data_IF_339199415414
#
_entry.id   IF_339199415414
#
_cell.length_a   1.000
_cell.length_b   1.000
_cell.length_c   1.000
_cell.angle_alpha   90.00
_cell.angle_beta   90.00
_cell.angle_gamma   90.00
#
_symmetry.space_group_name_H-M   'P 1'
#
loop_
_entity.id
_entity.type
_entity.pdbx_description
1 polymer ?
#
# COMPACT_ATOMS: atom_id res chain seq x y z
N UNK A 1 65.42 -2.29 8.86
CA UNK A 1 64.40 -2.55 8.70
C UNK A 1 63.36 -2.70 9.72
N UNK A 2 62.97 -1.30 10.00
CA UNK A 2 61.79 -0.44 11.16
C UNK A 2 61.16 0.84 10.62
N UNK A 3 61.60 1.41 10.09
CA UNK A 3 60.68 2.53 9.74
C UNK A 3 59.44 2.00 8.51
N UNK A 4 59.43 1.34 7.93
CA UNK A 4 58.28 0.75 7.06
C UNK A 4 57.22 -0.09 7.91
N UNK A 5 57.81 -0.29 9.43
CA UNK A 5 56.76 -1.31 10.09
C UNK A 5 55.87 -0.29 11.05
N UNK A 6 56.51 1.08 11.04
CA UNK A 6 55.82 1.55 12.05
C UNK A 6 55.03 3.01 11.01
N UNK A 7 55.13 3.24 10.23
CA UNK A 7 54.29 3.80 9.34
C UNK A 7 53.35 3.26 9.16
N UNK A 8 53.39 1.77 9.32
CA UNK A 8 52.00 0.82 8.63
C UNK A 8 50.87 0.78 9.43
N UNK A 9 51.39 1.19 11.65
CA UNK A 9 50.59 1.00 12.10
C UNK A 9 50.18 2.79 12.45
N UNK A 10 50.85 3.53 12.16
CA UNK A 10 50.39 4.88 12.21
C UNK A 10 48.93 5.49 11.24
N UNK A 11 49.13 5.03 10.42
CA UNK A 11 47.95 4.71 9.48
C UNK A 11 46.48 3.83 9.93
N UNK A 12 46.46 3.07 10.27
CA UNK A 12 45.39 2.18 10.84
C UNK A 12 44.81 2.85 11.88
N UNK A 13 45.69 3.62 12.75
CA UNK A 13 44.88 4.45 13.96
C UNK A 13 44.14 6.07 13.63
N UNK A 14 44.77 6.63 12.52
CA UNK A 14 43.85 7.82 12.17
C UNK A 14 42.92 7.37 11.34
N UNK A 15 42.78 6.43 10.77
CA UNK A 15 41.65 5.99 10.04
C UNK A 15 40.52 5.81 10.75
N UNK A 16 40.46 5.15 12.05
CA UNK A 16 38.93 4.85 12.93
C UNK A 16 38.38 6.32 13.07
N UNK A 17 39.06 6.86 13.58
CA UNK A 17 38.23 8.65 13.85
C UNK A 17 37.63 9.08 13.09
N UNK A 18 38.05 9.73 11.66
CA UNK A 18 37.95 10.18 10.74
C UNK A 18 36.41 9.58 10.06
N UNK A 19 36.31 8.33 10.31
CA UNK A 19 34.90 7.27 10.16
C UNK A 19 34.21 6.96 10.97
N UNK A 20 34.22 7.51 11.95
CA UNK A 20 33.35 7.70 13.42
C UNK A 20 32.60 8.93 13.60
N UNK A 21 33.39 9.93 13.08
CA UNK A 21 32.31 11.35 12.90
C UNK A 21 31.58 11.24 11.53
N UNK A 22 32.14 10.85 11.00
CA UNK A 22 31.56 10.58 9.72
C UNK A 22 29.84 9.54 9.97
N UNK A 23 30.22 9.01 10.19
CA UNK A 23 29.00 7.89 10.51
C UNK A 23 28.13 8.58 11.60
N UNK A 24 29.02 9.16 12.43
CA UNK A 24 27.38 9.78 13.90
C UNK A 24 26.94 10.80 13.31
N UNK A 25 27.58 11.79 12.42
CA UNK A 25 27.60 13.03 11.37
C UNK A 25 25.93 12.21 10.31
N UNK A 26 26.51 11.12 9.67
CA UNK A 26 25.67 10.43 8.70
C UNK A 26 24.41 10.11 9.42
N UNK A 27 24.44 9.37 10.69
CA UNK A 27 23.72 8.62 11.80
C UNK A 27 22.72 9.56 11.70
N UNK A 28 22.56 10.58 12.66
CA UNK A 28 22.17 11.64 13.22
C UNK A 28 21.24 12.70 11.93
N UNK A 29 22.08 12.91 10.63
CA UNK A 29 21.17 13.57 9.42
C UNK A 29 20.13 12.73 8.95
N UNK A 30 20.75 11.47 8.68
CA UNK A 30 19.46 10.36 8.78
C UNK A 30 18.58 10.57 9.92
N UNK A 31 18.43 10.25 11.17
CA UNK A 31 17.97 9.93 12.01
C UNK A 31 17.03 11.73 12.47
N UNK A 32 17.82 12.76 12.12
CA UNK A 32 16.89 13.96 11.82
C UNK A 32 16.05 14.12 10.85
N UNK A 33 16.38 13.17 9.71
CA UNK A 33 15.58 13.60 8.53
C UNK A 33 14.60 12.40 8.34
N UNK A 34 14.51 11.33 9.27
CA UNK A 34 13.51 10.41 9.58
C UNK A 34 12.76 10.92 10.61
N UNK A 35 12.74 11.49 11.33
CA UNK A 35 12.26 12.14 12.35
C UNK A 35 11.25 13.27 11.87
N UNK A 36 11.99 14.25 11.21
CA UNK A 36 11.08 15.17 10.38
C UNK A 36 10.28 14.52 9.49
N UNK A 37 10.34 13.42 8.86
CA UNK A 37 9.32 12.93 7.76
C UNK A 37 8.31 12.01 8.65
N UNK A 38 8.18 11.66 9.89
CA UNK A 38 7.25 11.04 11.16
C UNK A 38 6.38 12.19 11.71
N UNK A 39 6.24 13.16 11.54
CA UNK A 39 5.80 14.09 12.42
C UNK A 39 4.95 15.21 11.57
N UNK A 40 4.86 15.36 10.29
CA UNK A 40 3.99 16.65 9.77
C UNK A 40 3.38 15.47 8.71
N UNK A 41 2.80 14.19 8.61
CA UNK A 41 2.04 13.69 7.54
C UNK A 41 0.78 14.00 8.03
N UNK A 42 0.06 15.50 8.31
CA UNK A 42 -1.63 15.33 7.31
C UNK A 42 -1.61 14.06 7.11
N UNK A 43 -2.49 13.17 7.80
CA UNK A 43 -3.63 12.15 7.30
C UNK A 43 -4.21 12.58 6.27
N UNK A 44 -3.85 12.25 5.01
CA UNK A 44 -4.35 12.68 3.54
C UNK A 44 -6.06 12.18 3.85
N UNK A 45 -6.70 12.99 3.21
CA UNK A 45 -8.40 12.72 3.45
C UNK A 45 -8.41 11.84 2.28
N UNK A 46 -9.46 10.71 2.64
CA UNK A 46 -9.72 9.22 1.29
C UNK A 46 -11.12 9.45 1.53
N UNK A 47 -11.52 9.55 0.13
CA UNK A 47 -13.28 9.55 -0.31
C UNK A 47 -13.28 8.08 -0.27
N UNK A 48 -12.44 6.87 -1.50
CA UNK A 48 -12.42 5.79 -1.47
C UNK A 48 -11.30 4.79 -1.47
N UNK A 49 -11.31 4.04 -0.11
CA UNK A 49 -10.34 2.92 -0.15
C UNK A 49 -10.36 1.60 -0.99
N UNK A 50 -9.83 1.52 -2.10
CA UNK A 50 -9.98 0.43 -2.66
C UNK A 50 -8.58 -0.35 -2.35
N UNK A 51 -9.07 -1.75 -2.41
CA UNK A 51 -8.01 -3.30 -1.41
C UNK A 51 -8.22 -4.17 -2.27
N UNK A 52 -7.08 -4.43 -2.62
CA UNK A 52 -6.45 -5.53 -3.91
C UNK A 52 -5.60 -6.83 -3.03
N UNK A 53 -5.61 -7.87 -4.16
CA UNK A 53 -4.80 -8.47 -3.03
C UNK A 53 -3.20 -8.49 -3.62
N UNK A 54 -3.23 -8.37 -4.71
CA UNK A 54 -1.73 -8.16 -5.41
C UNK A 54 -2.12 -6.91 -6.43
N UNK A 55 -0.81 -6.47 -6.78
CA UNK A 55 -0.18 -5.58 -7.26
C UNK A 55 -0.78 -5.64 -8.98
N UNK A 56 -0.70 -6.80 -9.48
CA UNK A 56 -1.03 -7.07 -10.61
C UNK A 56 -2.91 -6.30 -11.01
N UNK A 57 -3.26 -6.47 -10.17
CA UNK A 57 -4.58 -6.58 -9.97
C UNK A 57 -4.79 -4.81 -9.85
N UNK A 58 -4.05 -4.05 -8.91
CA UNK A 58 -4.07 -2.97 -8.55
C UNK A 58 -3.38 -2.10 -9.98
N UNK A 59 -2.64 -2.79 -10.63
CA UNK A 59 -1.84 -1.59 -12.06
C UNK A 59 -2.89 -0.89 -12.68
N UNK A 60 -3.81 -1.25 -13.00
CA UNK A 60 -4.66 -0.37 -14.02
C UNK A 60 -5.07 0.58 -13.01
N UNK A 61 -5.97 0.74 -11.89
CA UNK A 61 -5.89 1.87 -11.13
C UNK A 61 -5.04 2.76 -10.92
N UNK A 62 -3.98 2.10 -10.34
CA UNK A 62 -2.73 3.23 -10.03
C UNK A 62 -1.94 4.19 -11.55
N UNK A 63 -2.11 3.47 -12.68
CA UNK A 63 -1.70 3.87 -13.83
C UNK A 63 -3.04 5.32 -13.84
N UNK A 64 -4.13 5.56 -13.58
CA UNK A 64 -5.03 6.51 -13.57
C UNK A 64 -4.77 7.63 -12.51
N UNK A 65 -3.94 7.30 -11.16
CA UNK A 65 -3.88 8.12 -10.29
C UNK A 65 -3.02 9.21 -10.17
N UNK A 66 -3.15 10.39 -10.19
CA UNK A 66 -2.17 11.35 -10.28
C UNK A 66 -1.55 11.84 -8.61
N UNK A 67 -0.50 12.27 -8.94
CA UNK A 67 -0.04 12.44 -8.07
C UNK A 67 0.51 11.64 -6.18
N UNK A 68 1.00 10.38 -7.18
CA UNK A 68 1.16 9.09 -6.15
C UNK A 68 1.96 9.46 -5.25
N UNK A 69 1.52 8.90 -3.90
CA UNK A 69 2.31 8.54 -3.25
C UNK A 69 2.46 7.46 -2.50
N UNK A 70 3.47 6.27 -2.25
CA UNK A 70 3.77 4.86 -1.87
C UNK A 70 4.56 5.07 -0.79
N UNK A 71 3.68 4.33 0.00
CA UNK A 71 4.09 4.02 1.65
C UNK A 71 3.99 1.94 1.84
N UNK A 72 5.13 1.77 2.23
CA UNK A 72 5.84 0.15 2.52
C UNK A 72 5.03 0.03 3.77
N UNK A 73 3.62 -0.21 4.30
CA UNK A 73 3.84 -0.47 5.57
C UNK A 73 3.41 -1.86 6.45
N UNK A 74 3.51 -1.93 7.26
CA UNK A 74 4.32 -3.71 8.34
C UNK A 74 2.66 -4.52 7.52
N UNK A 75 3.20 -5.12 6.63
CA UNK A 75 2.32 -6.11 5.79
C UNK A 75 1.77 -5.58 4.63
N UNK A 76 1.77 -4.74 4.31
CA UNK A 76 1.10 -3.59 3.03
C UNK A 76 1.65 -2.80 2.57
N UNK A 77 1.42 -2.81 0.99
CA UNK A 77 1.56 -1.60 0.32
C UNK A 77 0.36 -0.32 0.28
N UNK A 78 0.39 0.82 0.60
CA UNK A 78 -1.07 1.63 0.41
C UNK A 78 0.28 2.68 -0.69
N UNK A 79 -1.16 3.26 -1.73
CA UNK A 79 -0.83 4.18 -2.67
C UNK A 79 -1.62 5.28 -2.56
N UNK A 80 -1.30 6.48 -2.21
CA UNK A 80 -2.52 7.70 -1.99
C UNK A 80 -2.33 8.29 -3.36
N UNK A 81 -3.27 8.64 -3.29
CA UNK A 81 -3.25 10.00 -4.93
C UNK A 81 -4.66 10.22 -5.34
N UNK A 82 -4.68 10.99 -5.97
CA UNK A 82 -6.19 11.84 -6.79
C UNK A 82 -6.91 10.85 -7.96
N UNK A 83 -8.10 11.08 -7.99
CA UNK A 83 -8.70 9.98 -9.28
C UNK A 83 -9.65 11.06 -9.76
N UNK A 84 -9.57 11.76 -10.51
CA UNK A 84 -10.65 12.59 -11.04
C UNK A 84 -11.04 13.11 -10.30
N UNK A 85 -10.24 14.27 -9.21
CA UNK A 85 -10.37 15.19 -8.03
C UNK A 85 -10.96 14.06 -6.58
N UNK A 86 -11.21 13.33 -6.65
CA UNK A 86 -11.11 12.36 -5.65
C UNK A 86 -10.08 11.61 -4.71
N UNK A 87 -9.67 12.16 -3.20
CA UNK A 87 -8.64 11.32 -3.06
C UNK A 87 -8.77 10.05 -2.74
N UNK A 88 -8.25 8.96 -3.63
CA UNK A 88 -7.98 7.46 -3.34
C UNK A 88 -6.81 6.97 -3.12
N UNK A 89 -7.08 5.99 -1.91
CA UNK A 89 -5.95 5.21 -1.37
C UNK A 89 -5.94 3.93 -1.74
N UNK A 90 -5.50 3.20 -2.71
CA UNK A 90 -5.00 1.83 -3.32
C UNK A 90 -4.16 0.80 -2.13
N UNK A 91 -4.71 0.07 -1.76
CA UNK A 91 -3.91 -1.00 -0.94
C UNK A 91 -3.80 -2.48 -1.95
N UNK A 92 -2.46 -2.85 -1.55
CA UNK A 92 -2.10 -3.97 -1.86
C UNK A 92 -1.96 -4.74 -1.10
N UNK A 93 -2.99 -5.77 -0.57
CA UNK A 93 -3.35 -6.07 0.69
C UNK A 93 -2.37 -7.73 1.06
N UNK A 94 -1.98 -8.23 -0.18
CA UNK A 94 -1.50 -9.66 0.12
C UNK A 94 -2.40 -10.39 -0.36
N UNK A 95 -2.02 -11.91 -0.51
CA UNK A 95 -2.47 -13.00 -0.74
C UNK A 95 -4.08 -14.05 -0.23
N UNK A 96 -3.39 -13.63 1.30
CA UNK A 96 -4.03 -14.38 2.67
C UNK A 96 -4.80 -13.18 3.20
N UNK A 97 -6.43 -14.06 3.32
CA UNK A 97 -7.47 -13.47 3.81
C UNK A 97 -6.98 -12.99 5.45
N UNK A 98 -6.07 -13.45 6.15
CA UNK A 98 -5.74 -12.47 7.65
C UNK A 98 -5.01 -10.77 7.23
N UNK A 99 -4.20 -11.55 6.00
CA UNK A 99 -3.24 -10.15 5.47
C UNK A 99 -4.66 -8.83 5.15
N UNK A 100 -5.09 -9.55 4.07
CA UNK A 100 -6.28 -8.52 3.48
C UNK A 100 -7.06 -7.85 4.60
N UNK A 101 -7.65 -8.47 5.61
CA UNK A 101 -8.40 -8.17 6.91
C UNK A 101 -7.73 -7.21 7.55
N UNK A 102 -6.20 -7.65 8.03
CA UNK A 102 -5.72 -6.67 8.82
C UNK A 102 -5.32 -5.52 7.80
N UNK A 103 -4.92 -5.73 6.62
CA UNK A 103 -4.93 -4.17 5.38
C UNK A 103 -6.26 -3.21 5.61
N UNK A 104 -7.34 -3.87 5.05
CA UNK A 104 -8.44 -3.14 5.68
C UNK A 104 -8.61 -2.50 7.04
N UNK A 105 -8.48 -3.70 8.19
CA UNK A 105 -8.69 -2.94 9.07
C UNK A 105 -8.04 -1.32 9.45
N UNK A 106 -6.35 -1.95 8.81
CA UNK A 106 -5.48 -0.64 9.61
C UNK A 106 -6.09 0.82 8.47
N UNK A 107 -6.36 0.36 6.92
CA UNK A 107 -6.94 1.42 6.27
C UNK A 107 -8.28 2.45 7.22
N UNK A 108 -9.25 1.68 7.00
CA UNK A 108 -10.27 1.96 8.13
C UNK A 108 -9.88 2.59 9.20
N UNK A 109 -8.92 2.27 10.24
CA UNK A 109 -8.39 2.90 11.51
C UNK A 109 -7.61 4.52 11.07
N UNK A 110 -6.63 4.50 10.04
CA UNK A 110 -6.08 5.31 9.91
C UNK A 110 -6.78 6.54 8.97
N UNK A 111 -7.80 6.21 8.25
CA UNK A 111 -8.46 6.92 7.13
C UNK A 111 -9.85 7.12 6.96
N UNK A 112 -10.80 6.32 7.88
CA UNK A 112 -11.88 6.41 7.75
C UNK A 112 -12.74 6.70 6.75
N UNK A 113 -12.48 5.51 5.41
CA UNK A 113 -13.08 6.32 4.63
C UNK A 113 -14.70 5.78 4.17
N UNK A 114 -15.33 7.25 3.59
CA UNK A 114 -16.90 6.23 3.83
C UNK A 114 -16.96 5.37 2.69
N UNK A 115 -16.00 5.16 1.80
CA UNK A 115 -16.10 3.93 0.81
C UNK A 115 -14.97 2.91 0.62
N UNK A 116 -15.11 1.73 0.81
CA UNK A 116 -14.24 0.59 0.33
C UNK A 116 -14.70 0.05 -0.64
N UNK A 117 -14.04 -0.17 -1.39
CA UNK A 117 -13.98 -1.22 -2.92
C UNK A 117 -13.31 -2.15 -3.18
N UNK A 118 -13.82 -3.37 -2.90
CA UNK A 118 -12.97 -4.69 -3.21
C UNK A 118 -12.68 -5.41 -4.45
N UNK A 119 -11.58 -5.44 -4.65
CA UNK A 119 -11.79 -5.31 -6.28
C UNK A 119 -10.02 -6.15 -6.64
N UNK A 120 -10.70 -7.37 -7.78
CA UNK A 120 -9.37 -8.55 -8.05
C UNK A 120 -10.39 -9.52 -8.70
N UNK A 121 -9.83 -10.41 -9.13
CA UNK A 121 -9.43 -11.76 -9.59
C UNK A 121 -10.51 -12.72 -9.74
N UNK A 122 -11.75 -13.30 -9.72
CA UNK A 122 -12.14 -14.38 -9.08
C UNK A 122 -12.11 -15.46 -10.17
N UNK A 123 -12.53 -16.81 -9.78
CA UNK A 123 -13.30 -17.86 -10.18
C UNK A 123 -14.65 -18.20 -10.37
N UNK A 124 -14.89 -18.11 -11.70
CA UNK A 124 -16.25 -18.68 -11.68
C UNK A 124 -16.92 -19.94 -11.48
N UNK A 125 -17.52 -19.70 -10.44
CA UNK A 125 -18.47 -21.03 -9.76
C UNK A 125 -20.02 -21.68 -10.87
N UNK A 126 -20.69 -20.72 -11.60
CA UNK A 126 -21.99 -21.03 -12.46
C UNK A 126 -21.55 -20.47 -13.51
N UNK A 127 -21.69 -21.18 -14.60
CA UNK A 127 -21.36 -21.71 -16.15
C UNK A 127 -21.96 -20.61 -16.50
N UNK A 128 -22.96 -19.60 -16.60
CA UNK A 128 -23.61 -18.50 -16.62
C UNK A 128 -22.15 -17.49 -16.83
N UNK A 129 -21.23 -17.37 -15.91
CA UNK A 129 -20.42 -16.28 -16.18
C UNK A 129 -18.95 -17.16 -16.75
N UNK A 130 -18.26 -16.47 -17.84
CA UNK A 130 -17.14 -17.09 -19.10
C UNK A 130 -15.85 -15.63 -18.28
N UNK A 131 -14.40 -16.03 -18.83
CA UNK A 131 -13.66 -14.76 -18.22
C UNK A 131 -13.77 -13.49 -19.34
N UNK A 132 -13.36 -12.82 -18.43
CA UNK A 132 -13.33 -11.63 -18.95
C UNK A 132 -14.73 -10.57 -18.42
N UNK A 133 -15.20 -11.58 -17.82
CA UNK A 133 -16.89 -10.88 -17.24
C UNK A 133 -16.85 -10.02 -16.08
N UNK A 134 -17.37 -9.34 -15.75
CA UNK A 134 -17.47 -8.68 -14.64
C UNK A 134 -18.33 -8.98 -13.23
N UNK A 135 -17.93 -9.45 -12.04
CA UNK A 135 -19.28 -9.58 -11.55
C UNK A 135 -19.04 -9.14 -10.27
N UNK A 136 -20.50 -8.27 -9.85
CA UNK A 136 -20.88 -7.63 -9.04
C UNK A 136 -21.56 -7.90 -7.89
N UNK A 137 -21.33 -8.28 -6.85
CA UNK A 137 -22.13 -9.04 -6.09
C UNK A 137 -22.57 -8.13 -5.39
N UNK A 138 -24.29 -8.78 -5.02
CA UNK A 138 -25.35 -8.42 -4.15
C UNK A 138 -24.40 -8.25 -2.32
N UNK A 139 -24.43 -9.50 -2.54
CA UNK A 139 -24.08 -10.32 -0.89
C UNK A 139 -22.29 -10.65 -1.07
N UNK A 140 -21.94 -11.03 0.38
CA UNK A 140 -20.68 -11.59 0.39
C UNK A 140 -20.46 -12.32 1.58
N UNK A 141 -20.19 -14.09 1.53
CA UNK A 141 -20.95 -15.26 2.22
C UNK A 141 -19.62 -15.15 2.90
N UNK A 142 -18.93 -15.55 3.77
CA UNK A 142 -17.44 -16.48 4.24
C UNK A 142 -18.07 -17.90 4.70
N UNK A 143 -17.00 -18.25 4.94
CA UNK A 143 -17.25 -20.26 5.07
C UNK A 143 -17.84 -20.29 6.75
N UNK A 144 -18.13 -19.41 7.49
CA UNK A 144 -18.67 -19.36 8.59
C UNK A 144 -20.36 -19.04 8.48
N UNK A 145 -20.43 -18.85 7.00
CA UNK A 145 -22.31 -17.78 6.89
C UNK A 145 -22.41 -16.52 7.07
N UNK A 146 -21.40 -15.82 7.94
CA UNK A 146 -21.60 -14.35 8.22
C UNK A 146 -21.67 -13.79 6.37
N UNK A 147 -22.63 -13.16 6.91
CA UNK A 147 -23.04 -12.25 5.84
C UNK A 147 -22.95 -10.72 5.57
N UNK A 148 -22.43 -10.00 4.80
CA UNK A 148 -22.07 -8.91 4.55
C UNK A 148 -22.66 -8.33 3.13
N UNK A 149 -24.05 -7.80 3.04
CA UNK A 149 -24.67 -6.89 2.19
C UNK A 149 -24.28 -5.70 1.64
N UNK A 150 -24.11 -5.51 0.53
CA UNK A 150 -22.95 -4.73 -0.53
C UNK A 150 -24.11 -3.41 -0.77
N UNK A 151 -23.50 -2.71 -0.28
CA UNK A 151 -24.29 -1.20 -0.16
C UNK A 151 -24.49 -0.08 -1.61
N UNK A 152 -23.63 -0.77 -2.59
CA UNK A 152 -23.77 -0.25 -3.73
C UNK A 152 -24.38 -1.18 -4.68
N UNK A 153 -25.04 -0.78 -5.68
CA UNK A 153 -26.06 -1.48 -6.61
C UNK A 153 -26.15 -0.58 -7.52
N UNK A 154 -25.50 -1.45 -8.76
CA UNK A 154 -26.01 -0.43 -9.96
C UNK A 154 -27.17 -0.94 -10.40
N UNK A 155 -28.27 -0.18 -11.30
CA UNK A 155 -29.72 -0.49 -11.66
C UNK A 155 -29.63 -1.01 -12.71
N UNK A 156 -30.46 -2.10 -13.08
CA UNK A 156 -30.42 -2.71 -14.05
C UNK A 156 -30.81 -1.91 -15.72
N UNK A 157 -30.66 -0.45 -15.71
CA UNK A 157 -30.84 0.21 -16.38
C UNK A 157 -28.89 0.71 -16.98
N UNK A 158 -28.48 0.93 -16.22
CA UNK A 158 -26.88 0.86 -15.93
C UNK A 158 -26.52 -0.27 -16.41
N UNK A 159 -26.52 -1.59 -16.55
CA UNK A 159 -25.97 -2.85 -16.77
C UNK A 159 -26.11 -3.17 -18.11
N UNK A 160 -27.50 -2.41 -18.84
CA UNK A 160 -28.25 -2.70 -20.62
C UNK A 160 -26.98 -2.07 -21.33
N UNK A 161 -26.66 -0.84 -20.35
CA UNK A 161 -25.46 0.69 -21.41
C UNK A 161 -24.67 -0.07 -21.74
N UNK A 162 -23.89 -1.06 -21.07
CA UNK A 162 -22.85 -1.19 -20.66
C UNK A 162 -21.82 -2.88 -21.37
N UNK A 163 -23.43 -3.28 -22.05
CA UNK A 163 -23.44 -4.93 -22.75
C UNK A 163 -23.83 -4.46 -24.22
#
# INVERSE_FOLDING_TARGET
>A
MLVRYLVSNYLRSTAGQAVRDKVESAVSEQTQNLQQVTDDREIANCEIAIVFASHIEATGVLDQLEKIVSVQCAGFVEHTGNWNGLDVVVVEAGDSWRSIARATTAVINLYQPPWIVSAGFCCALHPKFRNGGIVMPNRVLDTQNRRLDVGFKISEQAVKETT
#
